data_IF_251552143305
#
_entry.id   IF_251552143305
#
_cell.length_a   1.000
_cell.length_b   1.000
_cell.length_c   1.000
_cell.angle_alpha   90.00
_cell.angle_beta   90.00
_cell.angle_gamma   90.00
#
_symmetry.space_group_name_H-M   'P 1'
#
loop_
_entity.id
_entity.type
_entity.pdbx_description
1 polymer ?
#
# COMPACT_ATOMS: atom_id res chain seq x y z
N UNK A 1 -5.98 16.97 -43.54
CA UNK A 1 -6.85 16.33 -42.78
C UNK A 1 -6.56 15.29 -42.44
N UNK A 2 -5.74 14.29 -42.80
CA UNK A 2 -4.38 13.03 -42.05
C UNK A 2 -3.81 13.81 -40.93
N UNK A 3 -3.13 14.59 -40.81
CA UNK A 3 -2.00 15.14 -39.99
C UNK A 3 -2.60 15.10 -38.87
N UNK A 4 -4.02 15.90 -38.88
CA UNK A 4 -4.79 16.14 -37.72
C UNK A 4 -4.91 14.73 -36.71
N UNK A 5 -5.63 13.73 -37.65
CA UNK A 5 -5.95 12.64 -36.76
C UNK A 5 -4.71 11.67 -36.55
N UNK A 6 -3.30 11.95 -37.15
CA UNK A 6 -1.91 11.79 -36.32
C UNK A 6 -1.46 12.10 -35.13
N UNK A 7 -1.76 13.84 -35.13
CA UNK A 7 -1.25 14.19 -34.21
C UNK A 7 -2.85 13.97 -32.79
N UNK A 8 -3.95 13.76 -32.86
CA UNK A 8 -5.27 13.54 -31.94
C UNK A 8 -4.36 12.07 -31.25
N UNK A 9 -4.18 10.68 -32.46
CA UNK A 9 -3.61 9.57 -31.96
C UNK A 9 -2.49 9.96 -30.78
N UNK A 10 -1.55 10.42 -31.56
CA UNK A 10 -0.41 10.85 -30.41
C UNK A 10 -0.43 11.47 -29.05
N UNK A 11 -1.47 12.45 -29.02
CA UNK A 11 -1.61 13.07 -27.90
C UNK A 11 -2.38 12.03 -27.27
N UNK A 12 -3.33 11.13 -27.42
CA UNK A 12 -4.06 10.03 -26.85
C UNK A 12 -3.08 9.36 -25.94
N UNK A 13 -2.26 8.70 -26.97
CA UNK A 13 -1.01 7.77 -26.65
C UNK A 13 0.09 8.20 -25.25
N UNK A 14 0.05 9.51 -25.80
CA UNK A 14 0.92 10.05 -24.96
C UNK A 14 0.47 10.65 -23.48
N UNK A 15 -0.79 10.67 -23.52
CA UNK A 15 -1.22 11.05 -22.07
C UNK A 15 -1.80 9.74 -21.18
N UNK A 16 -2.44 8.81 -22.24
CA UNK A 16 -2.33 7.35 -21.48
C UNK A 16 -1.38 6.48 -20.62
N UNK A 17 -0.06 6.69 -21.46
CA UNK A 17 0.87 5.93 -21.10
C UNK A 17 1.75 6.72 -20.65
N UNK A 18 1.90 8.31 -20.59
CA UNK A 18 3.01 8.80 -19.91
C UNK A 18 2.26 9.48 -18.43
N UNK A 19 1.53 10.00 -18.52
CA UNK A 19 0.71 10.58 -17.51
C UNK A 19 -0.37 9.41 -16.63
N UNK A 20 -0.92 9.25 -17.02
CA UNK A 20 -2.00 7.99 -16.21
C UNK A 20 -1.64 6.74 -16.06
N UNK A 21 -0.58 6.49 -17.05
CA UNK A 21 -0.50 4.85 -16.53
C UNK A 21 0.72 4.94 -15.34
N UNK A 22 1.75 5.90 -15.30
CA UNK A 22 2.65 5.81 -13.73
C UNK A 22 1.61 6.34 -12.20
N UNK A 23 0.98 7.54 -12.74
CA UNK A 23 -0.59 7.67 -11.66
C UNK A 23 -1.49 6.40 -11.30
N UNK A 24 -1.43 5.21 -11.67
CA UNK A 24 -2.44 4.08 -11.72
C UNK A 24 -1.45 3.18 -10.38
N UNK A 25 0.19 3.73 -10.86
CA UNK A 25 1.06 2.50 -10.41
C UNK A 25 1.57 2.75 -9.12
N UNK A 26 1.32 4.61 -8.67
CA UNK A 26 1.39 5.44 -7.35
C UNK A 26 0.05 5.12 -6.97
N UNK A 27 -0.77 4.98 -7.16
CA UNK A 27 -2.03 5.05 -6.79
C UNK A 27 -2.22 3.42 -5.82
N UNK A 28 -2.24 2.71 -7.10
CA UNK A 28 -1.53 0.95 -6.43
C UNK A 28 -0.82 0.80 -5.22
N UNK A 29 -0.30 1.49 -5.57
CA UNK A 29 1.59 1.44 -4.26
C UNK A 29 1.00 2.19 -3.47
N UNK A 30 0.00 3.11 -3.38
CA UNK A 30 -0.52 3.80 -1.90
C UNK A 30 -1.91 3.14 -1.07
N UNK A 31 -2.67 2.25 -2.06
CA UNK A 31 -3.22 1.69 -2.11
C UNK A 31 -3.15 0.16 -1.02
N UNK A 32 -1.93 -0.60 -2.08
CA UNK A 32 -1.27 -1.50 -1.10
C UNK A 32 -0.98 -1.42 0.42
N UNK A 33 -0.16 -0.65 0.50
CA UNK A 33 0.32 0.11 1.88
C UNK A 33 -1.03 0.09 3.13
N UNK A 34 -1.88 1.10 2.32
CA UNK A 34 -3.37 1.43 3.19
C UNK A 34 -3.99 -0.20 3.51
N UNK A 35 -3.77 -0.87 2.51
CA UNK A 35 -4.75 -2.40 2.90
C UNK A 35 -4.05 -3.00 4.43
N UNK A 36 -2.29 -2.97 4.69
CA UNK A 36 -1.69 -4.00 5.12
C UNK A 36 -1.94 -2.83 6.30
N UNK A 37 -1.90 -1.84 6.48
CA UNK A 37 -2.26 -0.85 7.65
C UNK A 37 -3.26 -1.17 8.20
N UNK A 38 -4.37 -1.23 7.68
CA UNK A 38 -5.87 -0.96 8.59
C UNK A 38 -6.14 -3.08 8.23
N UNK A 39 -5.56 -4.25 7.94
CA UNK A 39 -5.53 -5.40 7.97
C UNK A 39 -4.70 -5.69 9.91
N UNK A 40 -3.62 -5.09 9.73
CA UNK A 40 -2.89 -4.78 11.26
C UNK A 40 -3.60 -4.33 12.80
N UNK A 41 -4.54 -3.09 11.90
CA UNK A 41 -5.63 -2.34 12.99
C UNK A 41 -6.65 -3.11 13.51
N UNK A 42 -7.30 -3.65 12.02
CA UNK A 42 -8.32 -5.32 12.59
C UNK A 42 -7.48 -6.30 12.92
N UNK A 43 -6.92 -6.52 12.96
CA UNK A 43 -6.20 -7.74 13.78
C UNK A 43 -6.00 -7.97 15.17
N UNK A 44 -5.06 -6.11 15.49
CA UNK A 44 -4.74 -5.99 16.78
C UNK A 44 -6.35 -5.75 18.08
N UNK A 45 -7.57 -5.02 16.79
CA UNK A 45 -8.78 -4.79 17.73
C UNK A 45 -9.50 -6.23 17.80
N UNK A 46 -9.37 -7.39 16.90
CA UNK A 46 -9.75 -8.68 17.28
C UNK A 46 -9.29 -9.89 18.51
N UNK A 47 -7.63 -9.26 18.70
CA UNK A 47 -6.90 -9.79 19.51
C UNK A 47 -7.34 -9.04 21.44
N UNK A 48 -7.76 -7.61 20.74
CA UNK A 48 -8.07 -7.47 22.06
C UNK A 48 -9.61 -7.63 22.60
N UNK A 49 -10.16 -7.96 21.19
CA UNK A 49 -11.54 -8.21 22.06
C UNK A 49 -11.39 -9.76 22.51
N UNK A 50 -11.02 -10.89 22.10
CA UNK A 50 -10.70 -12.00 22.79
C UNK A 50 -10.31 -12.00 23.59
N UNK A 51 -9.95 -10.86 24.54
CA UNK A 51 -9.35 -10.63 25.57
C UNK A 51 -7.56 -11.70 26.07
N UNK A 52 -6.69 -11.25 24.82
CA UNK A 52 -5.54 -12.00 25.12
C UNK A 52 -4.42 -10.49 25.51
N UNK A 53 -3.54 -11.30 26.31
CA UNK A 53 -2.76 -10.68 27.07
C UNK A 53 -1.73 -9.49 26.48
N UNK A 54 -1.79 -8.26 26.51
CA UNK A 54 -0.88 -7.58 26.23
C UNK A 54 0.16 -7.68 25.00
N UNK A 55 0.97 -8.22 26.23
CA UNK A 55 2.23 -8.51 25.87
C UNK A 55 1.94 -9.86 24.71
N UNK A 56 1.53 -10.54 24.43
CA UNK A 56 1.04 -11.41 23.18
C UNK A 56 0.44 -11.01 21.86
N UNK A 57 -0.28 -9.85 21.83
CA UNK A 57 -0.85 -8.81 21.18
C UNK A 57 0.49 -8.16 20.22
N UNK A 58 1.56 -7.59 21.73
CA UNK A 58 2.49 -6.70 20.82
C UNK A 58 3.39 -7.79 19.98
N UNK A 59 3.53 -9.30 20.33
CA UNK A 59 4.51 -9.70 19.96
C UNK A 59 3.95 -10.49 18.54
N UNK A 60 2.69 -10.53 18.47
CA UNK A 60 1.53 -10.71 17.02
C UNK A 60 2.34 -9.68 16.33
N UNK A 61 1.83 -8.81 16.83
CA UNK A 61 1.66 -7.31 16.01
C UNK A 61 3.33 -7.15 15.26
N UNK A 62 4.74 -7.12 15.82
CA UNK A 62 5.61 -6.98 15.68
C UNK A 62 6.03 -8.09 14.42
N UNK A 63 5.45 -9.30 14.92
CA UNK A 63 5.93 -10.31 13.73
C UNK A 63 5.42 -10.45 12.52
N UNK A 64 4.03 -9.60 12.04
CA UNK A 64 3.84 -8.95 11.45
C UNK A 64 4.42 -7.57 10.35
N UNK A 65 5.32 -6.94 10.97
CA UNK A 65 5.91 -6.00 10.27
C UNK A 65 7.09 -6.32 9.53
N UNK A 66 7.42 -5.61 8.82
CA UNK A 66 8.71 -5.73 7.49
C UNK A 66 9.76 -6.24 8.76
N UNK A 67 10.96 -6.57 8.42
CA UNK A 67 12.11 -7.31 8.96
C UNK A 67 12.84 -5.76 9.40
N UNK A 68 12.59 -4.83 8.63
CA UNK A 68 13.37 -3.68 8.59
C UNK A 68 12.91 -2.43 9.84
N UNK A 69 11.51 -2.58 9.98
CA UNK A 69 10.74 -2.43 11.12
C UNK A 69 11.12 -2.86 12.11
N UNK A 70 10.67 -4.71 12.46
CA UNK A 70 11.00 -5.54 13.43
C UNK A 70 12.83 -5.33 13.89
N UNK A 71 13.70 -4.87 13.18
CA UNK A 71 14.89 -4.26 14.05
C UNK A 71 14.91 -3.11 14.92
N UNK A 72 13.82 -2.37 14.37
CA UNK A 72 13.65 -1.18 15.49
C UNK A 72 13.18 -1.18 16.52
N UNK A 73 12.13 -2.03 16.77
CA UNK A 73 11.55 -2.27 17.62
C UNK A 73 11.90 -2.95 18.59
N UNK A 74 13.21 -4.32 18.34
CA UNK A 74 13.77 -4.46 19.21
C UNK A 74 15.31 -4.24 19.30
N UNK A 75 15.39 -3.11 19.09
CA UNK A 75 16.24 -2.57 19.58
C UNK A 75 15.83 -0.81 20.07
N UNK A 76 14.42 -0.97 20.70
CA UNK A 76 13.84 0.02 21.49
C UNK A 76 13.19 -0.76 23.17
#
# INVERSE_FOLDING_TARGET
AMAVALLTTLYGAFIANILFAPMVTKLEGYTAYELVYREMVVEGLRNIARGESPRNIQDQLVSNLPPKLQEKMAAA
#
